data_IF_384684135767
#
_entry.id   IF_384684135767
#
_cell.length_a   1.000
_cell.length_b   1.000
_cell.length_c   1.000
_cell.angle_alpha   90.00
_cell.angle_beta   90.00
_cell.angle_gamma   90.00
#
_symmetry.space_group_name_H-M   'P 1'
#
loop_
_entity.id
_entity.type
_entity.pdbx_description
1 polymer ?
#
# COMPACT_ATOMS: atom_id res chain seq x y z
N UNK A 1 16.02 8.68 -1.96
CA UNK A 1 16.15 7.01 -1.65
C UNK A 1 15.44 7.32 -0.15
N UNK A 2 14.28 6.97 -0.16
CA UNK A 2 13.65 6.60 1.26
C UNK A 2 12.96 5.46 1.47
N UNK A 3 13.62 5.04 2.85
CA UNK A 3 12.93 3.75 2.70
C UNK A 3 12.02 3.64 3.79
N UNK A 4 11.09 3.02 4.47
CA UNK A 4 10.53 3.25 5.48
C UNK A 4 10.43 1.68 5.82
N UNK A 5 10.53 1.38 6.99
CA UNK A 5 10.58 0.30 7.74
C UNK A 5 8.96 0.20 8.45
N UNK A 6 8.49 -0.67 8.17
CA UNK A 6 7.44 -1.02 8.78
C UNK A 6 6.93 -2.56 9.14
N UNK A 7 6.63 -3.07 10.36
CA UNK A 7 6.24 -4.06 10.62
C UNK A 7 4.78 -4.72 9.33
N UNK A 8 4.96 -6.19 9.25
CA UNK A 8 3.85 -6.71 8.35
C UNK A 8 2.25 -5.94 8.47
N UNK A 9 2.03 -5.83 10.11
CA UNK A 9 0.85 -5.48 10.74
C UNK A 9 0.68 -4.36 10.30
N UNK A 10 1.98 -2.76 10.00
CA UNK A 10 1.83 -1.97 9.68
C UNK A 10 1.71 -1.71 8.15
N UNK A 11 2.22 -2.44 7.45
CA UNK A 11 1.79 -2.12 5.98
C UNK A 11 0.55 -2.81 5.60
N UNK A 12 -0.03 -3.81 6.15
CA UNK A 12 -1.21 -4.59 5.80
C UNK A 12 -2.30 -3.36 6.35
N UNK A 13 -1.79 -2.43 7.55
CA UNK A 13 -3.08 -1.49 7.76
C UNK A 13 -3.15 0.06 6.60
N UNK A 14 -1.75 0.04 6.13
CA UNK A 14 -1.15 0.85 5.25
C UNK A 14 -1.95 0.70 3.74
N UNK A 15 -2.38 -0.94 3.48
CA UNK A 15 -2.88 -0.76 2.02
C UNK A 15 -4.02 -1.35 2.57
N UNK A 16 -4.67 -1.50 3.61
CA UNK A 16 -6.51 -1.00 3.71
C UNK A 16 -6.09 0.34 3.67
N UNK A 17 -5.94 0.91 4.60
CA UNK A 17 -5.72 2.68 3.93
C UNK A 17 -5.99 2.99 2.45
N UNK A 18 -5.25 2.32 1.77
CA UNK A 18 -4.87 2.89 0.18
C UNK A 18 -6.11 2.28 -0.35
N UNK A 19 -6.62 0.94 -0.09
CA UNK A 19 -7.55 0.34 -0.91
C UNK A 19 -9.11 0.96 -0.28
N UNK A 20 -9.21 1.51 0.67
CA UNK A 20 -10.36 2.00 1.40
C UNK A 20 -10.22 4.03 0.45
N UNK A 21 -9.11 4.38 0.44
CA UNK A 21 -9.30 5.52 -0.52
C UNK A 21 -9.08 5.31 -1.66
N UNK A 22 -9.06 4.34 -2.44
CA UNK A 22 -9.37 3.98 -3.96
C UNK A 22 -10.40 3.87 -4.17
N UNK A 23 -11.52 2.78 -3.40
CA UNK A 23 -12.61 3.02 -3.26
C UNK A 23 -13.55 4.28 -3.82
N UNK A 24 -12.83 5.25 -2.98
CA UNK A 24 -13.86 6.42 -2.82
C UNK A 24 -14.06 7.23 -1.54
N UNK A 25 -13.63 6.01 -0.51
CA UNK A 25 -13.67 6.46 0.97
C UNK A 25 -12.70 7.82 1.37
N UNK A 26 -13.10 8.61 2.21
CA UNK A 26 -12.56 9.81 2.89
C UNK A 26 -11.44 9.31 3.46
N UNK A 27 -9.86 9.00 2.62
CA UNK A 27 -8.65 8.93 3.91
C UNK A 27 -7.72 9.72 4.04
N UNK A 28 -7.36 9.88 5.20
CA UNK A 28 -6.48 11.09 5.82
C UNK A 28 -5.60 11.04 5.04
N UNK A 29 -4.44 11.56 5.16
CA UNK A 29 -3.59 12.65 4.22
C UNK A 29 -1.97 12.28 3.53
N UNK A 30 -2.22 11.07 3.73
CA UNK A 30 -1.15 9.98 3.67
C UNK A 30 -1.13 9.57 1.90
N UNK A 31 -2.33 9.16 1.32
CA UNK A 31 -2.57 8.69 0.65
C UNK A 31 -2.92 9.57 -0.74
N UNK A 32 -2.17 10.21 -1.48
CA UNK A 32 -2.93 11.25 -2.65
C UNK A 32 -4.35 9.77 -3.85
N UNK A 33 -5.80 10.91 -3.29
CA UNK A 33 -6.51 10.14 -4.49
C UNK A 33 -6.31 10.37 -5.52
N UNK A 34 -5.85 9.33 -5.63
CA UNK A 34 -5.92 8.82 -7.54
C UNK A 34 -7.46 8.44 -7.85
N UNK A 35 -8.04 8.88 -8.60
CA UNK A 35 -9.66 8.63 -8.77
C UNK A 35 -10.03 7.12 -9.02
N UNK A 36 -10.81 6.83 -8.60
CA UNK A 36 -11.76 5.72 -8.79
C UNK A 36 -10.94 4.63 -9.61
N UNK A 37 -10.21 3.99 -9.68
CA UNK A 37 -9.28 3.35 -10.72
C UNK A 37 -9.92 2.15 -10.22
N UNK A 38 -10.34 0.76 -10.82
CA UNK A 38 -10.87 -0.19 -10.25
C UNK A 38 -9.53 -1.43 -10.87
N UNK A 39 -8.66 -1.28 -11.37
CA UNK A 39 -7.28 -1.96 -11.44
C UNK A 39 -6.20 -1.92 -10.36
N UNK A 40 -6.36 -0.48 -9.76
CA UNK A 40 -5.73 -0.25 -8.98
C UNK A 40 -5.99 -1.02 -7.67
N UNK A 41 -7.53 -0.99 -7.44
CA UNK A 41 -8.09 -1.75 -6.02
C UNK A 41 -8.08 -3.28 -6.27
N UNK A 42 -8.05 -3.84 -7.82
CA UNK A 42 -7.44 -5.48 -7.59
C UNK A 42 -6.12 -5.12 -7.20
N UNK A 43 -5.29 -4.70 -8.01
CA UNK A 43 -4.09 -4.77 -7.81
C UNK A 43 -3.50 -4.50 -6.02
N UNK A 44 -4.16 -3.90 -5.26
CA UNK A 44 -3.96 -3.47 -4.17
C UNK A 44 -4.53 -4.90 -3.30
N UNK A 45 -5.69 -5.57 -3.44
CA UNK A 45 -6.42 -6.12 -2.81
C UNK A 45 -4.87 -7.76 -3.07
N UNK A 46 -4.48 -7.90 -4.47
CA UNK A 46 -3.72 -8.74 -4.53
C UNK A 46 -2.31 -8.54 -3.78
N UNK A 47 -1.85 -7.34 -3.89
CA UNK A 47 -1.13 -7.06 -3.11
C UNK A 47 -1.02 -7.48 -1.46
N UNK A 48 -2.09 -7.01 -0.83
CA UNK A 48 -2.73 -7.35 0.35
C UNK A 48 -2.59 -8.56 0.72
N UNK A 49 -2.86 -9.91 -0.27
CA UNK A 49 -2.70 -11.32 0.22
C UNK A 49 -1.39 -11.60 0.28
N UNK A 50 -0.34 -11.04 -0.76
CA UNK A 50 0.79 -11.43 -1.03
C UNK A 50 1.59 -11.15 0.13
N UNK A 51 1.31 -9.85 0.67
CA UNK A 51 1.82 -9.22 2.49
C UNK A 51 1.79 -10.12 3.10
N UNK A 52 0.28 -10.29 3.78
CA UNK A 52 -0.11 -11.38 4.53
C UNK A 52 0.35 -12.95 4.32
N UNK A 53 0.66 -13.43 2.96
CA UNK A 53 1.36 -14.42 3.14
C UNK A 53 2.69 -14.15 2.74
N UNK A 54 3.03 -13.40 3.63
CA UNK A 54 4.54 -13.16 4.11
C UNK A 54 5.61 -13.55 2.58
N UNK A 55 4.89 -13.27 1.30
CA UNK A 55 5.42 -13.48 -0.17
C UNK A 55 6.31 -12.07 -0.72
N UNK A 56 5.75 -11.35 0.15
CA UNK A 56 6.58 -9.75 -0.32
C UNK A 56 7.42 -8.91 0.91
N UNK A 57 8.69 -8.45 1.10
CA UNK A 57 9.75 -7.95 1.83
C UNK A 57 9.35 -6.42 1.19
N UNK A 58 9.37 -6.28 0.19
CA UNK A 58 9.78 -4.35 -0.17
C UNK A 58 8.22 -4.26 -0.73
N UNK A 59 7.74 -2.81 -0.87
CA UNK A 59 6.38 -2.51 -1.59
C UNK A 59 7.16 -0.87 -1.64
N UNK A 60 6.27 -0.82 -3.12
CA UNK A 60 6.71 1.23 -3.56
C UNK A 60 5.15 1.04 -2.94
N UNK A 61 5.24 2.74 -2.92
CA UNK A 61 4.24 3.70 -2.35
C UNK A 61 3.73 4.36 -4.05
N UNK A 62 4.24 4.32 -4.44
CA UNK A 62 4.08 5.74 -5.79
C UNK A 62 5.29 5.47 -6.65
N UNK A 63 4.86 4.78 -8.43
CA UNK A 63 5.74 4.57 -9.39
C UNK A 63 6.86 5.74 -9.53
N UNK A 64 6.40 7.19 -9.36
CA UNK A 64 7.17 7.95 -9.25
C UNK A 64 7.58 8.65 -7.96
N UNK A 65 7.34 8.31 -7.06
CA UNK A 65 8.25 8.29 -5.88
C UNK A 65 9.06 7.28 -5.79
N UNK A 66 10.54 7.63 -4.86
CA UNK A 66 11.52 6.68 -5.03
C UNK A 66 11.19 5.68 -2.86
N UNK A 67 10.10 6.28 -2.33
CA UNK A 67 9.80 6.07 -1.07
C UNK A 67 9.59 4.48 -1.22
N UNK A 68 10.51 3.65 -0.97
CA UNK A 68 10.32 2.44 -0.63
C UNK A 68 9.94 1.85 1.18
N UNK A 69 9.21 0.81 1.15
CA UNK A 69 8.38 0.22 2.53
C UNK A 69 8.92 -1.16 2.50
N UNK A 70 9.79 -1.60 3.15
CA UNK A 70 10.44 -2.59 3.74
C UNK A 70 9.89 -3.17 4.95
N UNK A 71 9.32 -4.28 4.51
CA UNK A 71 8.71 -4.92 4.92
C UNK A 71 9.71 -5.69 6.30
N UNK A 72 9.47 -5.77 7.36
CA UNK A 72 10.34 -6.10 8.23
C UNK A 72 9.56 -7.00 9.61
N UNK A 73 9.85 -8.25 9.72
CA UNK A 73 8.91 -9.48 10.65
C UNK A 73 8.98 -8.73 11.80
#
# INVERSE_FOLDING_TARGET
MNRIFMTREEVIHLLLEAHATARGGSAPTLIKPVGRDPAKVEALDRLLLDVRAGRVNEIRLDANDSTHIAITD
#
